data_IF_140042338103
#
_entry.id   IF_140042338103
#
_cell.length_a   1.000
_cell.length_b   1.000
_cell.length_c   1.000
_cell.angle_alpha   90.00
_cell.angle_beta   90.00
_cell.angle_gamma   90.00
#
_symmetry.space_group_name_H-M   'P 1'
#
loop_
_entity.id
_entity.type
_entity.pdbx_description
1 polymer ?
#
# COMPACT_ATOMS: atom_id res chain seq x y z
N UNK A 1 -41.19 45.64 -17.11
CA UNK A 1 -41.31 44.64 -16.65
C UNK A 1 -39.89 43.10 -17.57
N UNK A 2 -39.14 43.52 -17.93
CA UNK A 2 -38.15 42.76 -18.35
C UNK A 2 -37.06 42.33 -17.49
N UNK A 3 -36.60 42.91 -16.42
CA UNK A 3 -35.33 43.17 -15.37
C UNK A 3 -36.09 41.67 -14.23
N UNK A 4 -37.47 41.17 -14.02
CA UNK A 4 -37.97 40.25 -13.07
C UNK A 4 -37.88 39.02 -13.64
N UNK A 5 -37.44 38.73 -15.05
CA UNK A 5 -37.17 37.53 -15.48
C UNK A 5 -35.60 37.01 -15.22
N UNK A 6 -34.73 38.01 -15.13
CA UNK A 6 -33.44 37.71 -15.54
C UNK A 6 -32.98 36.49 -13.98
N UNK A 7 -33.63 36.70 -12.77
CA UNK A 7 -33.82 36.30 -11.43
C UNK A 7 -33.76 35.46 -11.78
N UNK A 8 -34.70 34.65 -12.24
CA UNK A 8 -35.49 33.36 -11.97
C UNK A 8 -34.36 32.62 -12.95
N UNK A 9 -34.21 32.93 -13.88
CA UNK A 9 -33.04 31.47 -14.49
C UNK A 9 -31.85 31.67 -13.99
N UNK A 10 -31.37 32.48 -12.95
CA UNK A 10 -30.42 32.24 -12.36
C UNK A 10 -30.18 30.77 -11.02
N UNK A 11 -31.23 30.14 -10.60
CA UNK A 11 -31.92 29.85 -9.30
C UNK A 11 -32.26 27.77 -10.12
N UNK A 12 -31.64 27.85 -11.24
CA UNK A 12 -32.10 26.73 -11.81
C UNK A 12 -30.39 25.80 -12.16
N UNK A 13 -29.66 26.55 -11.38
CA UNK A 13 -28.25 25.65 -11.89
C UNK A 13 -28.65 24.37 -10.80
N UNK A 14 -28.24 22.99 -11.29
CA UNK A 14 -28.58 21.71 -10.78
C UNK A 14 -27.16 21.84 -10.14
N UNK A 15 -27.53 21.38 -8.56
CA UNK A 15 -25.93 21.38 -7.82
C UNK A 15 -25.79 20.43 -8.19
N UNK A 16 -25.14 19.53 -9.16
CA UNK A 16 -23.83 18.19 -9.44
C UNK A 16 -23.63 17.96 -7.81
N UNK A 17 -23.92 17.56 -7.18
CA UNK A 17 -23.96 16.88 -6.07
C UNK A 17 -23.10 15.60 -6.72
N UNK A 18 -21.69 16.13 -6.79
CA UNK A 18 -20.89 14.64 -7.10
C UNK A 18 -20.59 13.87 -6.01
N UNK A 19 -22.11 13.08 -5.90
CA UNK A 19 -21.94 11.90 -4.95
C UNK A 19 -20.63 11.34 -4.83
N UNK A 20 -19.31 11.48 -3.87
CA UNK A 20 -17.94 11.42 -3.72
C UNK A 20 -18.11 9.83 -3.70
N UNK A 21 -17.65 8.83 -4.25
CA UNK A 21 -18.04 7.21 -4.29
C UNK A 21 -16.85 7.08 -3.14
N UNK A 22 -17.09 7.04 -2.18
CA UNK A 22 -15.88 6.47 -0.87
C UNK A 22 -15.63 4.52 -0.98
N UNK A 23 -14.41 4.65 -1.86
CA UNK A 23 -14.38 3.21 -1.74
C UNK A 23 -13.42 2.44 -0.51
N UNK A 24 -14.01 1.76 0.17
CA UNK A 24 -13.48 1.59 0.97
C UNK A 24 -12.55 -0.21 1.27
N UNK A 25 -13.43 -1.08 0.06
CA UNK A 25 -12.87 -1.93 -0.33
C UNK A 25 -11.97 -2.47 -1.18
N UNK A 26 -10.88 -3.23 -1.24
CA UNK A 26 -10.38 -3.90 -2.68
C UNK A 26 -10.02 -5.43 -2.78
N UNK A 27 -10.62 -5.83 -3.74
CA UNK A 27 -10.08 -7.41 -4.00
C UNK A 27 -9.36 -7.63 -4.99
N UNK A 28 -8.27 -8.33 -5.05
CA UNK A 28 -7.60 -8.63 -6.33
C UNK A 28 -6.99 -9.74 -6.06
N UNK A 29 -6.69 -10.19 -7.49
CA UNK A 29 -5.34 -11.72 -7.10
C UNK A 29 -4.13 -11.46 -7.43
N UNK A 30 -3.45 -12.03 -6.97
CA UNK A 30 -2.31 -11.77 -6.84
C UNK A 30 -0.69 -12.69 -7.43
N UNK A 31 0.18 -12.56 -7.75
CA UNK A 31 1.09 -13.65 -7.89
C UNK A 31 2.21 -12.89 -7.37
N UNK A 32 3.10 -13.98 -6.68
CA UNK A 32 4.62 -13.15 -5.94
C UNK A 32 5.65 -14.37 -6.36
N UNK A 33 6.21 -13.56 -7.19
CA UNK A 33 7.59 -14.32 -7.64
C UNK A 33 8.83 -13.59 -6.65
N UNK A 34 9.68 -14.51 -6.36
CA UNK A 34 11.27 -14.17 -5.16
C UNK A 34 11.68 -14.84 -6.14
N UNK A 35 12.93 -14.29 -6.12
CA UNK A 35 14.71 -14.14 -6.16
C UNK A 35 14.82 -14.24 -4.88
N UNK A 36 15.32 -15.60 -3.98
CA UNK A 36 16.07 -15.44 -2.73
C UNK A 36 17.83 -15.41 -2.98
N UNK A 37 18.17 -14.82 -1.75
CA UNK A 37 19.93 -15.02 -1.59
C UNK A 37 20.44 -15.73 -1.89
N UNK A 38 19.81 -17.16 -1.66
CA UNK A 38 20.44 -18.14 -2.34
C UNK A 38 20.13 -18.84 -3.85
N UNK A 39 19.45 -17.62 -4.25
CA UNK A 39 19.60 -17.56 -5.80
C UNK A 39 18.49 -18.38 -6.00
N UNK A 40 17.82 -19.38 -5.27
CA UNK A 40 16.49 -19.77 -5.25
C UNK A 40 15.34 -19.10 -5.65
N UNK A 41 14.11 -19.94 -6.73
CA UNK A 41 12.95 -19.28 -6.83
C UNK A 41 12.19 -19.23 -5.73
N UNK A 42 10.97 -18.56 -5.59
CA UNK A 42 9.41 -19.02 -5.51
C UNK A 42 8.61 -18.19 -5.86
N UNK A 43 7.52 -19.03 -6.11
CA UNK A 43 6.20 -18.13 -6.15
C UNK A 43 5.01 -18.66 -6.00
N UNK A 44 4.51 -17.51 -5.62
CA UNK A 44 2.89 -17.92 -4.91
C UNK A 44 2.04 -16.90 -5.57
N UNK A 45 0.59 -17.37 -5.16
CA UNK A 45 -0.59 -16.84 -6.40
C UNK A 45 -1.64 -17.18 -5.20
N UNK A 46 -2.70 -16.11 -5.23
CA UNK A 46 -3.32 -16.09 -4.37
C UNK A 46 -4.21 -14.84 -4.40
N UNK A 47 -5.46 -14.65 -3.57
CA UNK A 47 -6.20 -13.51 -3.61
C UNK A 47 -5.97 -12.95 -2.03
N UNK A 48 -6.25 -11.17 -2.38
CA UNK A 48 -6.01 -10.53 -1.20
C UNK A 48 -7.46 -9.57 -1.22
N UNK A 49 -7.74 -9.90 0.15
CA UNK A 49 -9.40 -8.70 0.22
C UNK A 49 -8.51 -7.57 1.94
N UNK A 50 -9.00 -6.68 1.45
CA UNK A 50 -8.43 -5.51 2.10
C UNK A 50 -9.74 -4.73 2.56
N UNK A 51 -10.08 -4.23 3.68
CA UNK A 51 -11.38 -3.42 4.27
C UNK A 51 -10.70 -2.45 4.96
N UNK A 52 -11.31 -1.58 4.31
CA UNK A 52 -10.38 0.07 5.36
C UNK A 52 -11.34 0.72 6.70
N UNK A 53 -12.20 0.17 6.21
CA UNK A 53 -12.98 0.20 7.59
C UNK A 53 -12.33 -0.45 8.81
N UNK A 54 -12.18 -1.77 8.91
CA UNK A 54 -11.86 -2.62 9.43
C UNK A 54 -10.66 -2.52 10.13
N UNK A 55 -9.67 -2.16 8.61
CA UNK A 55 -8.48 -2.13 9.48
C UNK A 55 -8.27 -3.67 8.92
N UNK A 56 -8.41 -4.19 7.64
CA UNK A 56 -7.87 -5.85 7.47
C UNK A 56 -7.73 -5.78 6.44
N UNK A 57 -6.57 -6.67 5.88
CA UNK A 57 -5.80 -7.27 5.08
C UNK A 57 -5.50 -8.74 5.21
N UNK A 58 -6.63 -9.48 4.24
CA UNK A 58 -6.27 -11.02 4.19
C UNK A 58 -5.83 -11.82 3.12
N UNK A 59 -4.45 -12.10 2.91
CA UNK A 59 -3.85 -12.59 1.87
C UNK A 59 -4.72 -14.26 2.15
N UNK A 60 -5.33 -14.97 0.89
CA UNK A 60 -5.31 -16.15 0.72
C UNK A 60 -4.39 -16.91 -0.72
N UNK A 61 -3.53 -17.53 0.32
CA UNK A 61 -2.71 -18.20 -1.17
C UNK A 61 -3.08 -19.27 -1.10
N UNK A 62 -3.07 -19.69 -2.67
CA UNK A 62 -3.80 -20.86 -2.96
C UNK A 62 -2.63 -22.05 -3.64
N UNK A 63 -1.41 -21.15 -3.69
CA UNK A 63 0.23 -21.70 -4.32
C UNK A 63 1.13 -21.28 -3.90
N UNK A 64 2.23 -21.81 -3.13
CA UNK A 64 2.11 -23.64 -3.30
C UNK A 64 1.07 -24.25 -2.28
N UNK A 65 0.92 -23.93 -1.61
CA UNK A 65 0.13 -23.99 -0.29
C UNK A 65 -0.90 -23.71 -0.18
N UNK A 66 -1.91 -23.94 0.23
CA UNK A 66 -3.14 -23.05 1.49
C UNK A 66 -3.22 -22.35 2.37
N UNK A 67 -2.91 -21.15 2.31
CA UNK A 67 -2.53 -20.58 3.49
C UNK A 67 -3.20 -18.76 3.51
N UNK A 68 -3.59 -18.64 4.78
CA UNK A 68 -4.29 -17.26 5.18
C UNK A 68 -3.54 -16.42 6.02
N UNK A 69 -3.21 -15.42 5.50
CA UNK A 69 -2.53 -14.50 6.30
C UNK A 69 -3.56 -13.10 6.32
N UNK A 70 -3.79 -12.87 7.65
CA UNK A 70 -4.51 -11.67 8.33
C UNK A 70 -3.62 -10.92 9.19
N UNK A 71 -3.79 -9.37 8.47
CA UNK A 71 -2.85 -8.62 9.19
C UNK A 71 -3.84 -7.56 9.63
N UNK A 72 -3.87 -6.79 10.72
CA UNK A 72 -4.70 -6.03 11.59
C UNK A 72 -4.18 -4.93 11.77
N UNK A 73 -4.59 -3.95 12.78
CA UNK A 73 -3.75 -2.69 12.78
C UNK A 73 -2.68 -3.06 13.26
N UNK A 74 -2.92 -4.25 14.36
CA UNK A 74 -1.70 -4.09 15.68
C UNK A 74 -0.78 -5.69 15.00
N UNK A 75 -1.10 -6.56 14.49
CA UNK A 75 -0.34 -8.12 14.38
C UNK A 75 -0.76 -8.15 13.03
N UNK A 76 0.27 -9.68 13.20
CA UNK A 76 -0.46 -10.65 11.79
C UNK A 76 -0.20 -11.69 12.05
N UNK A 77 -0.95 -12.37 11.64
CA UNK A 77 -1.46 -13.73 11.65
C UNK A 77 -1.64 -14.80 10.96
N UNK A 78 -0.90 -15.54 11.27
CA UNK A 78 -0.27 -16.73 9.80
C UNK A 78 -1.57 -18.30 10.16
N UNK A 79 -2.33 -18.45 8.85
CA UNK A 79 -3.05 -20.01 9.36
C UNK A 79 -2.70 -20.58 8.09
N UNK A 80 -2.52 -22.06 8.69
CA UNK A 80 -2.42 -23.11 7.47
C UNK A 80 -3.84 -24.36 7.95
N UNK A 81 -4.61 -24.42 6.72
CA UNK A 81 -5.64 -25.42 6.79
C UNK A 81 -6.98 -24.66 8.70
N UNK A 82 -7.09 -23.21 8.09
CA UNK A 82 -7.31 -22.90 8.99
C UNK A 82 -7.31 -22.73 10.78
N UNK A 83 -5.82 -23.33 10.61
CA UNK A 83 -5.16 -23.55 12.45
C UNK A 83 -4.14 -22.44 12.34
N UNK A 84 -4.29 -21.25 13.73
CA UNK A 84 -3.47 -20.37 13.74
C UNK A 84 -1.53 -21.35 14.08
N UNK A 85 -0.86 -20.61 13.03
CA UNK A 85 0.68 -21.43 13.26
C UNK A 85 1.56 -20.63 13.70
N UNK A 86 0.87 -19.02 13.90
CA UNK A 86 1.78 -17.95 14.63
C UNK A 86 1.08 -16.59 14.55
N UNK A 87 1.79 -15.70 15.38
CA UNK A 87 1.29 -14.57 15.46
C UNK A 87 2.39 -13.41 15.57
N UNK A 88 2.46 -12.06 14.86
CA UNK A 88 3.59 -11.41 15.45
C UNK A 88 2.83 -9.64 15.44
N UNK A 89 3.58 -8.94 16.65
CA UNK A 89 3.18 -7.95 16.61
C UNK A 89 3.60 -6.87 15.81
N UNK A 90 2.84 -5.74 14.90
CA UNK A 90 3.47 -5.16 14.11
C UNK A 90 2.50 -3.96 13.89
N UNK A 91 2.61 -2.92 14.92
CA UNK A 91 1.69 -1.86 15.02
C UNK A 91 1.88 -0.78 13.73
N UNK A 92 1.19 -0.81 13.25
CA UNK A 92 1.02 0.71 12.19
C UNK A 92 1.27 0.23 10.45
N UNK A 93 1.56 -1.55 10.53
CA UNK A 93 1.67 -2.30 9.43
C UNK A 93 1.11 -2.07 8.24
N UNK A 94 -0.30 -2.36 8.25
CA UNK A 94 -1.53 -1.93 7.88
C UNK A 94 -1.55 -0.92 6.81
N UNK A 95 -1.24 0.25 7.59
CA UNK A 95 -1.43 1.05 7.03
C UNK A 95 0.17 2.21 6.02
N UNK A 96 1.32 0.86 5.74
CA UNK A 96 2.19 0.81 4.86
C UNK A 96 1.55 -0.07 3.64
N UNK A 97 -0.19 -0.48 3.93
CA UNK A 97 0.13 -1.22 2.84
C UNK A 97 -0.15 -0.90 1.46
N UNK A 98 -0.05 -1.46 0.61
CA UNK A 98 -0.30 -0.45 -0.84
C UNK A 98 -2.26 -0.27 -1.10
N UNK A 99 -2.98 -1.41 -0.74
CA UNK A 99 -4.45 -1.29 -0.25
C UNK A 99 -4.96 -0.07 0.45
N UNK A 100 -4.15 -0.01 1.68
CA UNK A 100 -4.68 1.54 2.13
C UNK A 100 -3.84 2.62 1.88
N UNK A 101 -2.87 2.76 1.13
CA UNK A 101 -2.51 4.04 0.65
C UNK A 101 -3.34 4.51 -0.98
N UNK A 102 -3.51 3.53 -1.45
CA UNK A 102 -4.48 3.44 -2.72
C UNK A 102 -6.27 4.43 -1.96
N UNK A 103 -6.59 3.76 -0.95
CA UNK A 103 -7.62 3.85 -0.73
C UNK A 103 -7.89 5.41 -0.16
N UNK A 104 -6.66 5.73 0.80
CA UNK A 104 -7.09 6.86 1.66
C UNK A 104 -6.01 7.74 0.69
N UNK A 105 -5.34 7.38 -0.61
CA UNK A 105 -4.69 9.06 -1.31
C UNK A 105 -3.66 9.00 -1.01
N UNK A 106 -2.92 8.53 0.21
CA UNK A 106 -2.02 8.94 0.57
C UNK A 106 -0.49 8.18 0.05
N UNK A 107 -0.91 7.43 -1.32
CA UNK A 107 0.16 6.30 -2.25
C UNK A 107 1.40 7.69 -2.81
N UNK A 108 1.39 8.94 -3.09
CA UNK A 108 1.98 9.30 -3.51
C UNK A 108 3.11 9.95 -2.54
N UNK A 109 2.75 10.13 -1.57
CA UNK A 109 3.77 10.36 0.26
C UNK A 109 3.88 8.80 0.29
N UNK A 110 3.49 8.38 0.33
CA UNK A 110 3.92 6.69 0.93
C UNK A 110 3.37 6.93 2.37
N UNK A 111 2.12 7.69 2.34
CA UNK A 111 1.77 7.61 3.73
C UNK A 111 2.63 8.69 4.60
N UNK A 112 3.63 9.06 4.59
CA UNK A 112 5.27 9.88 5.74
C UNK A 112 4.40 11.13 5.87
N UNK A 113 3.32 11.15 5.16
CA UNK A 113 2.91 12.64 6.03
C UNK A 113 2.52 12.99 6.99
N UNK A 114 1.46 11.40 7.30
CA UNK A 114 0.87 11.53 8.53
C UNK A 114 1.69 10.23 9.46
N UNK A 115 3.24 10.22 9.38
CA UNK A 115 4.27 9.76 10.35
C UNK A 115 5.20 10.71 11.16
N UNK A 116 5.87 10.23 11.99
CA UNK A 116 6.80 11.22 12.30
C UNK A 116 7.80 12.15 11.93
N UNK A 117 7.90 11.32 10.26
CA UNK A 117 9.37 11.55 9.38
C UNK A 117 8.68 13.28 8.52
N UNK A 118 9.57 13.67 8.19
CA UNK A 118 9.25 15.31 7.72
C UNK A 118 10.20 14.95 6.56
N UNK A 119 9.73 16.22 5.69
CA UNK A 119 10.39 16.14 4.54
C UNK A 119 11.22 17.15 4.77
N UNK A 120 12.96 16.79 4.58
CA UNK A 120 13.99 17.83 4.64
C UNK A 120 14.45 18.14 3.84
N UNK A 121 14.41 17.58 2.35
CA UNK A 121 14.74 17.95 0.99
C UNK A 121 14.18 17.26 -0.18
N UNK A 122 13.66 18.71 -1.41
CA UNK A 122 13.12 17.78 -2.74
C UNK A 122 13.52 18.21 -3.49
N UNK A 123 14.12 17.29 -4.13
CA UNK A 123 14.72 17.30 -5.73
C UNK A 123 14.43 17.01 -7.21
N UNK A 124 14.69 17.69 -8.47
CA UNK A 124 14.37 17.37 -9.62
C UNK A 124 14.97 16.62 -10.11
N UNK A 125 15.27 15.10 -10.46
CA UNK A 125 16.34 15.09 -11.47
C UNK A 125 15.22 14.14 -12.67
N UNK A 126 15.81 14.86 -13.90
CA UNK A 126 15.12 14.52 -15.12
C UNK A 126 14.00 14.46 -14.61
N UNK A 127 13.10 13.39 -14.57
CA UNK A 127 11.25 13.53 -15.00
C UNK A 127 10.72 12.60 -13.33
N UNK A 128 11.96 12.81 -12.68
CA UNK A 128 11.59 12.34 -10.89
C UNK A 128 11.56 13.61 -9.90
N UNK A 129 10.66 13.40 -9.54
CA UNK A 129 11.02 14.82 -8.24
C UNK A 129 11.01 13.34 -6.72
N UNK A 130 12.60 13.63 -6.22
CA UNK A 130 12.53 13.20 -5.33
C UNK A 130 12.81 13.82 -3.67
N UNK A 131 11.75 13.54 -2.76
CA UNK A 131 11.42 13.74 -2.08
C UNK A 131 12.34 12.96 -0.44
N UNK A 132 13.56 13.69 0.33
CA UNK A 132 13.97 13.35 1.33
C UNK A 132 13.16 13.44 2.38
N UNK A 133 12.81 12.33 3.32
CA UNK A 133 12.01 12.22 4.24
C UNK A 133 12.89 11.62 5.52
N UNK A 134 13.41 12.36 7.46
CA UNK A 134 14.00 11.85 8.23
C UNK A 134 13.48 12.54 9.27
N UNK A 135 13.64 11.58 10.17
CA UNK A 135 13.20 11.46 11.67
C UNK A 135 13.94 12.67 12.43
N UNK A 136 12.91 13.55 12.45
CA UNK A 136 13.88 14.94 13.70
C UNK A 136 14.57 14.58 14.93
N UNK A 137 14.09 13.41 15.44
CA UNK A 137 14.93 12.96 16.59
C UNK A 137 15.26 11.43 15.96
N UNK A 138 16.33 11.09 15.33
CA UNK A 138 16.49 10.02 14.75
C UNK A 138 16.81 8.86 16.75
N UNK A 139 16.45 7.53 16.23
CA UNK A 139 17.02 7.20 17.60
C UNK A 139 18.13 6.58 17.79
N UNK A 140 18.85 6.42 18.57
CA UNK A 140 20.76 5.77 18.70
C UNK A 140 21.03 4.45 18.40
N UNK A 141 19.75 3.64 18.03
CA UNK A 141 20.36 2.53 16.93
C UNK A 141 20.08 3.34 15.44
N UNK A 142 21.75 3.06 15.40
CA UNK A 142 22.11 2.99 13.70
C UNK A 142 21.32 1.93 12.88
N UNK A 143 21.04 0.54 13.13
CA UNK A 143 20.22 -0.07 12.30
C UNK A 143 19.21 -0.18 12.36
N UNK A 144 18.10 1.54 13.07
CA UNK A 144 17.16 1.43 12.13
C UNK A 144 16.92 2.26 10.68
N UNK A 145 15.68 2.32 10.83
CA UNK A 145 15.46 3.07 9.56
C UNK A 145 15.18 4.65 9.85
N UNK A 146 16.26 5.29 9.67
CA UNK A 146 15.91 6.80 9.75
C UNK A 146 15.55 7.79 8.65
N UNK A 147 16.06 7.24 7.57
CA UNK A 147 15.90 8.20 6.09
C UNK A 147 14.67 7.21 5.08
N UNK A 148 14.04 8.26 4.63
CA UNK A 148 13.65 7.29 3.53
C UNK A 148 13.13 7.75 2.27
N UNK A 149 13.82 8.11 1.22
CA UNK A 149 13.39 8.77 -0.04
C UNK A 149 12.16 8.09 -0.84
N UNK A 150 11.22 8.83 -1.25
CA UNK A 150 10.23 8.76 -2.24
C UNK A 150 10.48 9.62 -3.38
N UNK A 151 10.32 8.82 -4.75
CA UNK A 151 9.94 9.10 -5.77
C UNK A 151 8.81 9.10 -6.42
N UNK A 152 8.66 10.23 -7.22
CA UNK A 152 7.75 10.22 -8.25
C UNK A 152 7.82 10.61 -9.36
N UNK A 153 7.01 10.25 -10.56
CA UNK A 153 6.98 10.59 -12.08
C UNK A 153 5.48 10.72 -12.43
N UNK A 154 5.43 11.82 -12.99
CA UNK A 154 3.91 11.94 -13.95
C UNK A 154 3.15 12.05 -12.84
N UNK A 155 3.08 12.55 -11.37
CA UNK A 155 2.21 12.43 -9.82
C UNK A 155 1.93 11.19 -9.72
N UNK A 156 3.16 9.95 -10.34
CA UNK A 156 2.23 8.68 -9.43
C UNK A 156 3.82 8.37 -8.67
N UNK A 157 3.79 7.92 -7.67
CA UNK A 157 4.88 7.18 -6.08
C UNK A 157 5.35 6.06 -7.96
N UNK A 158 6.65 6.38 -7.99
CA UNK A 158 7.60 5.78 -8.74
C UNK A 158 8.57 4.61 -7.67
N UNK A 159 9.08 5.43 -6.76
CA UNK A 159 9.85 4.05 -5.97
C UNK A 159 10.03 4.98 -4.49
N UNK A 160 10.63 3.88 -3.62
CA UNK A 160 10.97 4.37 -2.02
C UNK A 160 11.80 3.70 -1.59
N UNK A 161 12.87 4.45 -1.18
CA UNK A 161 14.31 3.97 -0.76
C UNK A 161 14.05 3.79 0.76
N UNK A 162 14.86 3.04 1.35
CA UNK A 162 15.07 2.81 3.32
C UNK A 162 16.21 3.37 3.14
N UNK A 163 16.78 3.72 4.27
CA UNK A 163 18.29 3.75 4.96
C UNK A 163 18.48 3.96 6.15
N UNK A 164 19.66 3.03 6.70
CA UNK A 164 19.48 2.62 8.08
C UNK A 164 20.17 4.64 9.03
N UNK A 165 20.58 4.69 9.94
CA UNK A 165 21.15 5.74 10.41
C UNK A 165 23.00 5.75 9.89
N UNK A 166 23.13 4.49 8.97
CA UNK A 166 24.37 5.13 8.28
C UNK A 166 24.41 5.31 7.24
N UNK A 167 23.41 5.86 6.68
CA UNK A 167 22.94 5.90 5.25
C UNK A 167 23.12 5.25 3.87
N UNK A 168 22.83 3.67 4.54
CA UNK A 168 23.26 2.73 4.35
C UNK A 168 21.55 2.07 3.41
N UNK A 169 21.49 1.46 2.31
CA UNK A 169 20.11 1.18 1.71
C UNK A 169 20.28 -0.26 2.28
N UNK A 170 18.69 -0.29 2.79
CA UNK A 170 17.91 -1.65 3.63
C UNK A 170 16.93 -1.93 2.49
N UNK A 171 16.52 -1.24 1.88
CA UNK A 171 15.58 -1.83 0.49
C UNK A 171 14.97 -0.78 -0.19
N UNK A 172 14.35 -1.40 -1.04
CA UNK A 172 14.35 0.03 -2.22
C UNK A 172 12.44 -0.68 -2.89
N UNK A 173 11.86 0.01 -2.96
CA UNK A 173 10.78 -0.58 -3.25
C UNK A 173 10.17 0.34 -5.09
N UNK A 174 9.12 -0.12 -5.99
CA UNK A 174 9.06 0.21 -7.22
C UNK A 174 7.61 -0.20 -7.57
N UNK A 175 6.98 0.84 -7.70
CA UNK A 175 5.40 1.33 -7.62
C UNK A 175 5.29 1.16 -9.46
N UNK A 176 4.79 0.59 -9.96
CA UNK A 176 4.91 0.05 -11.86
C UNK A 176 3.51 0.08 -12.29
N UNK A 177 3.39 0.15 -13.92
CA UNK A 177 2.00 -0.18 -14.55
C UNK A 177 0.69 -0.04 -13.70
N UNK A 178 0.65 1.25 -13.90
CA UNK A 178 -0.52 2.11 -13.24
C UNK A 178 -2.11 1.84 -13.85
N UNK A 179 -2.65 1.80 -13.30
CA UNK A 179 -4.09 1.58 -14.08
C UNK A 179 -5.45 2.72 -13.10
N UNK A 180 -5.89 3.11 -14.31
CA UNK A 180 -6.89 3.99 -13.44
C UNK A 180 -8.33 3.31 -12.73
N UNK A 181 -8.70 2.78 -11.80
CA UNK A 181 -10.11 2.10 -11.32
C UNK A 181 -11.04 3.34 -11.05
N UNK A 182 -12.32 3.91 -11.29
CA UNK A 182 -13.06 4.02 -10.98
C UNK A 182 -12.53 5.79 -10.12
N UNK A 183 -11.58 6.31 -10.60
CA UNK A 183 -10.81 7.14 -10.19
C UNK A 183 -9.87 7.20 -9.28
N UNK A 184 -9.36 6.03 -8.50
CA UNK A 184 -8.17 5.66 -7.68
C UNK A 184 -7.03 5.68 -8.50
N UNK A 185 -6.15 5.36 -8.72
CA UNK A 185 -3.99 5.14 -9.26
C UNK A 185 -4.01 3.72 -8.72
N UNK A 186 -4.18 2.84 -9.08
CA UNK A 186 -3.05 1.39 -8.44
C UNK A 186 -2.47 1.23 -9.09
N UNK A 187 -1.04 0.87 -8.91
CA UNK A 187 -0.03 -0.45 -8.91
C UNK A 187 -0.18 -1.35 -9.43
N UNK A 188 -0.19 -1.97 -10.54
CA UNK A 188 -0.07 -3.45 -10.84
C UNK A 188 0.70 -3.88 -10.54
N UNK A 189 2.11 -3.61 -10.29
CA UNK A 189 3.14 -4.49 -10.27
C UNK A 189 3.93 -3.40 -9.56
N UNK A 190 4.75 -4.28 -7.91
CA UNK A 190 5.36 -3.49 -7.24
C UNK A 190 6.74 -4.34 -7.01
N UNK A 191 7.87 -3.77 -7.09
CA UNK A 191 9.37 -4.31 -7.04
C UNK A 191 9.63 -4.16 -5.76
N UNK A 192 9.93 -5.48 -4.65
CA UNK A 192 11.15 -4.76 -3.64
C UNK A 192 12.03 -5.71 -4.24
N UNK A 193 12.83 -4.76 -3.24
CA UNK A 193 14.45 -5.16 -3.39
C UNK A 193 14.78 -5.08 -2.11
N UNK A 194 15.69 -6.06 -1.09
CA UNK A 194 16.00 -6.02 -0.08
C UNK A 194 17.43 -6.74 -0.25
N UNK A 195 18.01 -6.11 0.83
CA UNK A 195 19.34 -6.70 0.98
C UNK A 195 19.62 -6.87 2.22
N UNK A 196 20.16 -8.51 2.52
CA UNK A 196 19.93 -9.52 3.36
C UNK A 196 22.12 -9.89 3.48
N UNK A 197 22.56 -9.71 4.42
CA UNK A 197 24.01 -10.18 4.45
C UNK A 197 25.05 -9.61 3.75
N UNK A 198 24.68 -8.57 2.83
CA UNK A 198 24.78 -8.13 1.45
C UNK A 198 24.87 -8.59 0.25
N UNK A 199 23.44 -9.55 0.53
CA UNK A 199 23.36 -9.93 -1.39
C UNK A 199 21.94 -9.66 -1.40
N UNK A 200 21.69 -9.34 -2.44
CA UNK A 200 20.48 -8.97 -3.08
C UNK A 200 18.76 -10.27 -2.93
N UNK A 201 17.89 -9.74 -2.12
CA UNK A 201 16.84 -10.46 -2.23
C UNK A 201 15.73 -9.63 -3.56
N UNK A 202 15.12 -10.30 -4.59
CA UNK A 202 14.15 -9.66 -5.26
C UNK A 202 12.82 -10.14 -4.71
N UNK A 203 11.57 -9.23 -4.94
CA UNK A 203 10.56 -10.00 -5.01
C UNK A 203 9.69 -8.99 -5.92
N UNK A 204 8.68 -9.87 -7.04
CA UNK A 204 7.98 -9.13 -7.77
C UNK A 204 6.37 -9.41 -7.32
N UNK A 205 5.72 -8.62 -6.82
CA UNK A 205 4.07 -8.27 -6.89
C UNK A 205 3.30 -8.13 -7.64
N UNK A 206 2.51 -8.90 -8.21
CA UNK A 206 1.52 -8.07 -9.86
C UNK A 206 0.11 -8.60 -8.96
N UNK A 207 -0.57 -7.54 -9.41
CA UNK A 207 -2.23 -7.31 -8.98
C UNK A 207 -2.63 -7.68 -10.23
N UNK A 208 -4.34 -8.85 -9.92
CA UNK A 208 -4.80 -8.86 -11.95
C UNK A 208 -6.37 -8.64 -11.20
N UNK A 209 -7.19 -8.47 -12.07
CA UNK A 209 -7.91 -8.11 -11.64
C UNK A 209 -8.97 -7.46 -10.20
N UNK A 210 -8.31 -6.21 -10.51
CA UNK A 210 -8.54 -5.51 -8.69
C UNK A 210 -9.78 -4.55 -9.48
N UNK A 211 -10.92 -4.95 -7.69
CA UNK A 211 -12.45 -4.93 -7.53
C UNK A 211 -12.82 -3.75 -6.83
N UNK A 212 -12.93 -2.62 -6.59
CA UNK A 212 -13.41 -2.03 -5.71
C UNK A 212 -14.81 -2.25 -4.88
N UNK A 213 -14.82 -1.98 -3.53
CA UNK A 213 -15.92 -2.26 -3.11
C UNK A 213 -17.04 -3.51 -3.50
N UNK A 214 -16.00 -4.44 -3.74
CA UNK A 214 -16.58 -5.90 -4.03
C UNK A 214 -17.61 -6.13 -2.76
N UNK A 215 -18.74 -6.65 -3.18
CA UNK A 215 -19.56 -7.61 -2.88
C UNK A 215 -20.03 -8.86 -2.31
N UNK A 216 -20.00 -9.24 -1.19
CA UNK A 216 -19.45 -10.82 -1.18
C UNK A 216 -18.06 -10.99 -0.25
N UNK A 217 -18.28 -12.07 -0.01
CA UNK A 217 -16.88 -12.33 0.89
C UNK A 217 -16.95 -11.99 2.06
N UNK A 218 -17.84 -11.71 2.83
CA UNK A 218 -17.75 -10.95 3.98
C UNK A 218 -17.73 -11.85 5.14
N UNK A 219 -17.11 -13.46 4.94
CA UNK A 219 -16.18 -14.32 5.97
C UNK A 219 -14.93 -13.81 6.02
N UNK A 220 -14.30 -13.43 4.74
CA UNK A 220 -12.87 -13.15 4.18
C UNK A 220 -12.45 -12.02 4.84
N UNK A 221 -13.73 -10.78 4.53
CA UNK A 221 -13.24 -9.12 5.16
C UNK A 221 -13.24 -9.48 6.68
N UNK A 222 -13.96 -10.24 7.23
CA UNK A 222 -14.07 -10.85 8.42
C UNK A 222 -14.06 -11.86 9.46
N UNK A 223 -12.46 -12.45 8.32
CA UNK A 223 -11.94 -13.46 8.92
C UNK A 223 -11.20 -13.45 10.57
N UNK A 224 -11.62 -14.46 11.65
CA UNK A 224 -11.42 -14.31 12.80
C UNK A 224 -10.23 -14.16 13.70
N UNK A 225 -10.30 -13.06 14.27
CA UNK A 225 -8.92 -12.84 15.33
C UNK A 225 -8.81 -13.78 16.20
N UNK A 226 -7.50 -14.67 15.91
CA UNK A 226 -7.44 -15.37 17.49
C UNK A 226 -7.78 -14.77 18.81
N UNK A 227 -8.89 -14.97 19.52
CA UNK A 227 -8.26 -14.76 20.66
C UNK A 227 -7.58 -15.67 21.63
N UNK A 228 -6.78 -14.77 22.52
CA UNK A 228 -5.53 -15.60 23.26
C UNK A 228 -6.38 -15.94 23.91
#
# INVERSE_FOLDING_TARGET
MLKKLLIIVLLSVPLLCQTQVNFYRIKTDFSIKEKRADGSFALQLGTAYYDLTKKRLLYEMSFPEKQTMLTTDSSVHLFKNGLLQGSKKTPGFIQMSIFHLCLTGDLKSFGLVNTPFKASKVEKSEDLVITTWELPKPPKDTLLQTKILTSTKGRQLYGVVFMDGRDQVVSKQFYLNYEYISGISVPRKIVFIMYVDGKEQKRIMEFKSVELNEKGNENLYNYPIPTK
#
